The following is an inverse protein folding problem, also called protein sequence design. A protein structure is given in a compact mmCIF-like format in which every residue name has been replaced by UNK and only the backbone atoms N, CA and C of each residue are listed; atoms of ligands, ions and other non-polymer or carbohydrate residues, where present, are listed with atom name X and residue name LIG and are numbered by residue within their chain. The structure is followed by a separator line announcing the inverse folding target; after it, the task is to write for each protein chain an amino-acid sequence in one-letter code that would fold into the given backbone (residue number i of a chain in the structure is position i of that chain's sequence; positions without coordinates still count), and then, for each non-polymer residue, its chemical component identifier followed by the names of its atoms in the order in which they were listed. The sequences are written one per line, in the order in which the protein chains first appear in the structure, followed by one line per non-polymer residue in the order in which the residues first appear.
data_IF_211454138157
#
_entry.id   IF_211454138157
#
_cell.length_a   1.000
_cell.length_b   1.000
_cell.length_c   1.000
_cell.angle_alpha   90.00
_cell.angle_beta   90.00
_cell.angle_gamma   90.00
#
_symmetry.space_group_name_H-M   'P 1'
#
loop_
_entity.id
_entity.type
_entity.pdbx_description
1 polymer ?
#
# COMPACT_ATOMS: atom_id res chain seq x y z
N UNK A 1 -8.35 -10.69 9.32
CA UNK A 1 -6.60 -10.66 9.63
C UNK A 1 -6.51 -12.11 8.89
N UNK A 2 -6.33 -12.86 7.76
CA UNK A 2 -5.85 -14.05 6.75
C UNK A 2 -5.47 -13.86 5.85
N UNK A 3 -5.64 -12.73 4.94
CA UNK A 3 -4.60 -13.13 3.89
C UNK A 3 -3.06 -12.74 3.84
N UNK A 4 -2.45 -12.73 3.12
CA UNK A 4 -1.03 -12.79 3.40
C UNK A 4 -0.77 -11.80 2.95
N UNK A 5 -1.55 -10.85 2.05
CA UNK A 5 -1.48 -9.28 1.82
C UNK A 5 -1.00 -8.37 3.35
N UNK A 6 -2.14 -9.06 4.55
CA UNK A 6 -1.67 -8.33 5.54
C UNK A 6 -0.52 -8.22 5.69
N UNK A 7 0.59 -9.06 5.75
CA UNK A 7 1.86 -9.31 6.63
C UNK A 7 2.67 -8.19 5.77
N UNK A 8 2.47 -7.23 4.35
CA UNK A 8 2.94 -6.19 4.16
C UNK A 8 3.04 -4.74 5.19
N UNK A 9 1.46 -4.67 5.79
CA UNK A 9 1.34 -3.72 6.76
C UNK A 9 2.12 -3.55 7.65
N UNK A 10 3.02 -4.95 8.28
CA UNK A 10 4.37 -5.37 9.12
C UNK A 10 5.35 -5.39 8.50
N UNK A 11 5.38 -4.94 7.74
CA UNK A 11 6.84 -5.41 6.96
C UNK A 11 8.31 -4.82 8.71
N UNK A 12 8.10 -4.10 9.06
CA UNK A 12 8.96 -3.15 10.29
C UNK A 12 9.22 -4.04 11.12
N UNK A 13 7.88 -5.64 11.24
CA UNK A 13 7.78 -6.37 12.61
C UNK A 13 8.38 -8.00 12.21
N UNK A 14 8.22 -7.88 10.84
CA UNK A 14 8.77 -9.40 10.11
C UNK A 14 10.11 -9.05 9.56
N UNK A 15 10.48 -7.73 9.39
CA UNK A 15 11.64 -7.68 9.41
C UNK A 15 12.44 -7.12 10.26
N UNK A 16 12.92 -7.52 11.26
CA UNK A 16 13.90 -7.43 12.17
C UNK A 16 15.27 -6.64 12.52
N UNK A 17 15.87 -7.28 11.58
CA UNK A 17 17.39 -6.76 11.25
C UNK A 17 17.52 -5.35 10.84
N UNK A 18 18.16 -4.62 11.69
CA UNK A 18 17.57 -3.19 11.63
C UNK A 18 18.80 -2.97 10.74
N UNK A 19 20.03 -3.29 9.82
CA UNK A 19 20.36 -3.09 9.23
C UNK A 19 19.76 -2.95 7.81
N UNK A 20 18.41 -3.74 7.82
CA UNK A 20 17.40 -3.38 6.66
C UNK A 20 16.47 -2.15 6.88
N UNK A 21 17.08 -1.11 6.18
CA UNK A 21 16.33 0.24 5.99
C UNK A 21 15.48 0.15 5.44
N UNK A 22 14.78 -0.21 4.24
CA UNK A 22 13.90 -0.36 3.14
C UNK A 22 13.34 -1.70 2.32
N UNK A 23 12.50 -1.86 2.32
CA UNK A 23 12.03 -3.17 1.97
C UNK A 23 11.30 -2.44 0.52
N UNK A 24 11.21 -3.35 -0.79
CA UNK A 24 10.66 -3.21 -1.70
C UNK A 24 9.43 -4.32 -1.41
N UNK A 25 8.19 -4.06 -1.57
CA UNK A 25 7.16 -5.15 -1.68
C UNK A 25 6.64 -5.53 -2.72
N UNK A 26 6.69 -6.36 -3.52
CA UNK A 26 6.33 -6.64 -5.08
C UNK A 26 5.01 -7.44 -5.01
N UNK A 27 3.74 -7.33 -5.37
CA UNK A 27 2.52 -8.39 -5.31
C UNK A 27 3.21 -9.08 -6.17
N UNK A 28 3.07 -10.65 -6.19
CA UNK A 28 3.24 -11.82 -7.15
C UNK A 28 2.43 -12.02 -8.12
N UNK A 29 1.42 -11.20 -7.51
CA UNK A 29 0.01 -11.75 -8.02
C UNK A 29 -0.20 -11.01 -9.62
N UNK A 30 -2.05 -10.71 -9.47
CA UNK A 30 -2.72 -10.03 -10.87
C UNK A 30 -2.12 -8.84 -11.51
N UNK A 31 -0.53 -8.76 -11.40
CA UNK A 31 -0.34 -7.45 -12.02
C UNK A 31 1.13 -7.97 -13.33
N UNK A 32 1.23 -6.96 -14.20
CA UNK A 32 2.12 -6.92 -15.29
C UNK A 32 2.73 -5.71 -14.98
N UNK A 33 4.44 -6.02 -14.78
CA UNK A 33 5.39 -4.99 -14.21
C UNK A 33 6.20 -4.45 -15.44
N UNK A 34 6.00 -3.22 -15.75
CA UNK A 34 6.19 -2.62 -17.18
C UNK A 34 7.71 -2.20 -17.14
N UNK A 35 8.55 -2.21 -15.75
CA UNK A 35 9.43 -1.77 -15.18
C UNK A 35 10.06 -2.84 -14.53
N UNK A 36 11.42 -2.80 -14.15
CA UNK A 36 12.21 -3.17 -13.42
C UNK A 36 11.83 -2.77 -11.75
N UNK A 37 11.36 -3.47 -10.56
CA UNK A 37 10.91 -3.10 -9.82
C UNK A 37 12.16 -2.49 -8.70
N UNK A 38 13.22 -3.39 -8.85
CA UNK A 38 14.33 -2.57 -8.24
C UNK A 38 14.81 -1.04 -8.41
N UNK A 39 14.28 -0.34 -9.64
CA UNK A 39 14.51 0.70 -9.67
C UNK A 39 13.53 1.75 -8.85
N UNK A 40 12.99 1.10 -7.71
CA UNK A 40 11.86 1.77 -7.01
C UNK A 40 12.75 1.95 -5.65
N UNK A 41 13.54 1.52 -5.45
CA UNK A 41 15.07 2.23 -4.18
C UNK A 41 15.58 3.15 -4.79
N UNK A 42 15.84 3.48 -6.12
CA UNK A 42 16.39 4.38 -6.19
C UNK A 42 15.42 5.74 -5.84
N UNK A 43 13.74 5.54 -5.63
CA UNK A 43 12.85 6.90 -5.38
C UNK A 43 12.84 6.88 -3.89
N UNK A 44 13.79 5.98 -3.08
CA UNK A 44 13.70 5.97 -2.04
C UNK A 44 14.41 7.92 -0.96
N UNK A 45 15.22 8.12 -2.12
CA UNK A 45 15.64 9.80 -1.64
C UNK A 45 14.77 10.45 -0.96
N UNK A 46 13.48 10.20 -2.42
CA UNK A 46 12.44 11.35 -2.23
C UNK A 46 11.43 10.97 -1.23
N UNK A 47 11.55 10.22 -0.40
CA UNK A 47 10.58 10.17 0.58
C UNK A 47 10.89 10.93 1.88
N UNK A 48 11.87 11.70 1.81
CA UNK A 48 12.10 12.34 2.73
C UNK A 48 12.54 11.72 4.53
N UNK A 49 12.22 12.61 5.13
CA UNK A 49 12.03 12.41 6.63
C UNK A 49 11.09 11.49 7.23
N UNK A 50 9.82 12.17 6.36
CA UNK A 50 8.21 11.69 6.66
C UNK A 50 7.26 10.76 6.70
N UNK A 51 8.13 10.01 5.14
CA UNK A 51 7.22 9.37 4.35
C UNK A 51 7.67 7.71 4.91
N UNK A 52 6.67 7.03 6.01
CA UNK A 52 7.26 5.56 5.90
C UNK A 52 6.40 4.93 4.59
N UNK A 53 6.15 5.21 4.04
CA UNK A 53 5.32 4.24 2.96
C UNK A 53 5.47 4.65 1.31
N UNK A 54 6.13 4.19 0.22
CA UNK A 54 5.65 4.86 -0.75
C UNK A 54 4.85 3.88 -1.40
N UNK A 55 3.78 4.16 -2.25
CA UNK A 55 3.25 3.63 -3.23
C UNK A 55 2.86 3.96 -4.69
N UNK A 56 2.62 3.19 -5.62
CA UNK A 56 2.85 3.01 -7.29
C UNK A 56 1.16 2.36 -6.85
N UNK A 57 0.62 3.03 -7.58
CA UNK A 57 -1.10 3.16 -7.52
C UNK A 57 -1.78 4.31 -8.03
N UNK A 58 -2.89 4.00 -8.67
CA UNK A 58 -3.92 5.09 -8.89
C UNK A 58 -4.39 5.71 -7.81
N UNK A 59 -3.73 6.89 -7.68
CA UNK A 59 -4.20 8.22 -6.63
C UNK A 59 -6.06 7.90 -6.00
N UNK A 60 -7.04 7.62 -7.70
CA UNK A 60 -8.20 8.07 -7.42
C UNK A 60 -9.01 6.79 -6.90
N UNK A 61 -8.01 5.40 -6.41
CA UNK A 61 -8.56 4.10 -6.19
C UNK A 61 -9.04 3.39 -7.08
N UNK A 62 -8.12 1.97 -6.64
CA UNK A 62 -8.83 0.89 -5.91
C UNK A 62 -7.90 0.14 -6.08
N UNK A 63 -7.45 -0.39 -5.00
CA UNK A 63 -7.07 -1.65 -4.11
C UNK A 63 -5.91 -2.75 -4.59
N UNK A 64 -5.43 -2.51 -5.71
CA UNK A 64 -4.34 -3.10 -5.86
C UNK A 64 -2.45 -2.07 -5.69
N UNK A 65 -2.32 -2.58 -4.77
CA UNK A 65 -1.04 -2.50 -4.38
C UNK A 65 -0.11 -2.58 -4.69
N UNK A 66 0.31 -2.95 -6.00
CA UNK A 66 1.41 -3.88 -7.05
C UNK A 66 2.38 -3.56 -6.27
N UNK A 67 2.96 -2.23 -6.16
CA UNK A 67 4.74 -2.06 -5.23
C UNK A 67 4.01 -1.37 -4.24
N UNK A 68 4.41 -1.30 -3.33
CA UNK A 68 5.01 -0.60 -1.99
C UNK A 68 6.71 -0.35 -1.74
N UNK A 69 6.95 0.84 -1.27
CA UNK A 69 8.00 0.59 -0.87
C UNK A 69 8.37 0.92 1.22
N UNK A 70 8.78 0.10 1.52
CA UNK A 70 8.41 0.72 2.96
C UNK A 70 10.09 0.86 3.52
N UNK A 71 9.94 2.41 4.66
CA UNK A 71 10.54 2.85 5.14
C UNK A 71 10.64 2.55 6.73
N UNK A 72 11.46 1.25 6.66
CA UNK A 72 10.86 0.43 8.07
C UNK A 72 11.37 1.06 9.47
N UNK A 73 12.51 2.05 9.63
CA UNK A 73 12.98 2.98 10.95
C UNK A 73 11.44 4.11 10.56
N UNK A 74 11.32 4.43 10.16
CA UNK A 74 10.80 5.28 9.63
C UNK A 74 8.88 4.53 10.27
N UNK A 75 8.61 3.66 9.74
CA UNK A 75 7.77 2.93 10.33
C UNK A 75 7.34 2.53 11.91
N UNK A 76 8.96 1.98 12.42
CA UNK A 76 8.75 2.25 13.67
C UNK A 76 8.75 3.36 14.80
N UNK A 77 9.21 4.45 13.79
CA UNK A 77 9.06 5.73 14.86
C UNK A 77 7.54 6.21 14.77
N UNK A 78 6.70 5.85 13.98
CA UNK A 78 5.50 6.11 13.80
C UNK A 78 4.63 4.97 14.34
N UNK A 79 5.10 4.30 14.93
CA UNK A 79 3.84 3.37 15.99
C UNK A 79 3.48 2.79 15.10
N UNK A 80 3.62 2.24 13.59
CA UNK A 80 2.67 2.08 12.74
C UNK A 80 1.95 0.76 12.86
N UNK A 81 2.35 -0.03 13.36
CA UNK A 81 1.44 -1.30 14.15
C UNK A 81 0.08 -0.68 14.91
N UNK A 82 0.40 0.35 15.67
CA UNK A 82 -0.65 1.17 16.62
C UNK A 82 -1.53 1.45 15.29
N UNK A 83 -1.14 2.44 14.55
CA UNK A 83 -1.83 2.98 13.78
C UNK A 83 -2.76 2.41 12.96
N UNK A 84 -2.51 1.02 12.27
CA UNK A 84 -2.97 0.08 11.27
C UNK A 84 -4.15 -0.78 12.75
N UNK A 85 -3.58 -0.86 13.77
CA UNK A 85 -4.54 -1.21 14.87
C UNK A 85 -5.94 -0.23 14.93
N UNK A 86 -5.43 0.49 15.28
CA UNK A 86 -6.67 1.51 15.67
C UNK A 86 -7.77 1.86 13.98
N UNK A 87 -6.98 2.46 12.79
CA UNK A 87 -7.60 1.53 12.09
C UNK A 87 -8.59 0.74 11.62
N UNK A 88 -7.53 0.05 11.96
CA UNK A 88 -8.77 -1.61 11.37
C UNK A 88 -10.22 -1.62 12.74
N UNK A 89 -9.62 -1.22 13.85
CA UNK A 89 -11.08 -1.09 15.18
C UNK A 89 -11.98 -0.13 14.78
N UNK A 90 -11.82 0.90 14.11
CA UNK A 90 -12.58 1.76 13.77
C UNK A 90 -13.19 1.26 12.93
N UNK A 91 -12.79 1.05 11.46
CA UNK A 91 -13.08 0.08 10.54
C UNK A 91 -14.15 -1.19 10.04
N UNK A 92 -13.85 -1.42 11.19
CA UNK A 92 -14.34 -2.63 11.40
C UNK A 92 -15.89 -2.47 12.65
N UNK A 93 -15.69 -1.64 13.65
CA UNK A 93 -16.60 -1.38 13.87
C UNK A 93 -18.45 -0.75 13.14
N UNK A 94 -17.55 0.06 11.39
CA UNK A 94 -18.29 0.62 11.05
C UNK A 94 -19.14 -0.87 9.99
N UNK A 95 -18.05 -1.52 8.95
CA UNK A 95 -18.04 -2.42 8.32
C UNK A 95 -18.20 -4.02 8.92
N UNK A 96 -18.33 -4.31 10.13
CA UNK A 96 -17.83 -5.68 10.38
C UNK A 96 -17.03 -6.54 9.79
N UNK A 97 -17.41 -7.56 9.55
CA UNK A 97 -16.73 -8.65 9.17
C UNK A 97 -16.60 -8.61 7.37
N UNK A 98 -17.21 -7.57 6.95
CA UNK A 98 -16.98 -7.12 5.29
C UNK A 98 -15.71 -6.90 5.06
N UNK A 99 -15.19 -5.79 6.46
CA UNK A 99 -13.81 -5.63 6.52
C UNK A 99 -12.29 -6.60 5.97
N UNK A 100 -12.95 -7.74 6.02
CA UNK A 100 -12.23 -8.75 6.28
C UNK A 100 -11.84 -9.00 4.20
N UNK A 101 -12.98 -8.77 3.79
CA UNK A 101 -13.29 -8.64 2.28
C UNK A 101 -12.46 -7.87 1.49
N UNK A 102 -12.58 -6.68 2.04
CA UNK A 102 -12.14 -5.49 1.58
C UNK A 102 -10.32 -5.83 1.24
N UNK A 103 -9.83 -6.14 2.55
CA UNK A 103 -8.70 -6.49 2.66
C UNK A 103 -7.64 -5.33 2.88
N UNK A 104 -6.06 -5.18 3.02
CA UNK A 104 -5.40 -4.54 3.18
C UNK A 104 -4.93 -2.97 2.63
N UNK A 105 -5.68 -3.21 1.33
CA UNK A 105 -5.27 -1.75 0.29
C UNK A 105 -6.54 -0.81 1.21
N UNK A 106 -7.37 -1.10 1.31
CA UNK A 106 -8.75 -0.20 1.96
C UNK A 106 -8.31 0.01 3.45
N UNK A 107 -7.52 -0.85 4.41
CA UNK A 107 -7.57 -0.43 5.64
C UNK A 107 -5.93 0.22 5.46
N UNK A 108 -5.03 0.39 4.01
CA UNK A 108 -3.84 1.01 4.03
C UNK A 108 -4.32 2.99 3.27
N UNK A 109 -5.51 2.65 2.67
CA UNK A 109 -5.85 3.86 2.09
C UNK A 109 -6.85 5.20 3.74
N UNK A 110 -7.82 4.02 4.29
CA UNK A 110 -8.03 4.82 5.60
C UNK A 110 -7.03 5.54 6.59
N UNK A 111 -5.46 4.34 6.61
CA UNK A 111 -4.92 4.85 7.59
C UNK A 111 -4.58 6.43 6.83
N UNK A 112 -4.11 6.70 5.56
CA UNK A 112 -3.53 7.30 5.26
C UNK A 112 -4.51 8.63 4.39
N UNK A 113 -5.95 8.98 5.09
CA UNK A 113 -6.87 9.58 4.52
C UNK A 113 -6.63 10.43 5.81
N UNK A 114 -7.12 11.77 5.39
CA UNK A 114 -7.05 12.71 6.96
C UNK A 114 -8.56 12.44 7.59
N UNK A 115 -9.72 11.64 7.02
CA UNK A 115 -10.95 11.74 7.61
C UNK A 115 -10.99 10.23 8.46
N UNK A 116 -10.04 9.19 8.37
CA UNK A 116 -10.54 8.47 8.90
C UNK A 116 -9.09 7.94 10.45
N UNK A 117 -7.99 8.91 9.49
CA UNK A 117 -6.85 8.61 10.72
C UNK A 117 -6.25 10.14 11.40
N UNK A 118 -7.43 10.85 11.10
CA UNK A 118 -6.91 12.54 11.55
C UNK A 118 -5.75 13.55 10.56
N UNK A 119 -5.58 14.41 10.92
CA UNK A 119 -4.20 14.61 10.04
C UNK A 119 -3.33 14.70 10.53
N UNK A 120 -2.63 14.71 9.20
CA UNK A 120 -0.83 14.77 9.51
C UNK A 120 -0.31 13.01 8.75
N UNK A 121 -1.50 11.71 9.38
CA UNK A 121 -1.09 10.65 8.44
C UNK A 121 -1.34 10.57 7.01
N UNK A 122 -1.79 11.46 6.09
CA UNK A 122 -1.23 11.71 4.87
C UNK A 122 0.08 12.05 4.51
N UNK A 123 0.76 12.45 5.51
CA UNK A 123 2.40 12.99 5.55
C UNK A 123 3.14 11.58 5.21
N UNK A 124 2.44 10.20 6.09
CA UNK A 124 3.62 8.53 5.99
C UNK A 124 3.29 8.27 4.52
N UNK A 125 2.83 8.50 3.81
CA UNK A 125 2.74 8.22 2.22
C UNK A 125 3.42 9.09 1.05
N UNK A 126 4.05 8.07 0.30
CA UNK A 126 4.78 8.85 -0.86
C UNK A 126 3.67 7.97 -2.05
N UNK A 127 3.19 9.20 -3.42
CA UNK A 127 2.71 8.48 -4.17
C UNK A 127 4.03 8.63 -5.39
N UNK A 128 3.99 7.27 -5.62
CA UNK A 128 5.24 6.75 -6.42
C UNK A 128 4.25 6.57 -7.97
N UNK A 129 4.97 6.77 -9.46
CA UNK A 129 4.78 7.03 -10.10
C UNK A 129 3.51 5.68 -10.98
N UNK A 130 2.60 5.74 -11.29
CA UNK A 130 1.73 4.55 -11.67
C UNK A 130 1.77 4.12 -13.01
N UNK A 131 3.08 4.40 -13.46
CA UNK A 131 3.16 3.62 -15.03
C UNK A 131 4.32 2.64 -14.30
N UNK A 132 4.35 1.52 -13.43
CA UNK A 132 4.88 0.86 -13.12
C UNK A 132 4.32 -0.83 -13.47
N UNK A 133 3.19 -0.17 -13.07
CA UNK A 133 2.48 -1.53 -13.18
C UNK A 133 1.56 -1.75 -13.36
N UNK A 134 1.32 -2.37 -14.70
CA UNK A 134 -0.53 -2.87 -15.34
C UNK A 134 -1.19 -3.61 -14.21
N UNK A 135 -2.83 -3.20 -14.61
CA UNK A 135 -3.84 -4.31 -14.13
C UNK A 135 -4.49 -5.28 -14.98
N UNK A 136 -4.15 -6.39 -15.70
CA UNK A 136 -4.83 -6.71 -16.91
C UNK A 136 -6.31 -7.21 -16.73
N UNK A 137 -6.52 -6.99 -15.50
CA UNK A 137 -8.06 -7.75 -14.98
C UNK A 137 -8.99 -6.65 -14.94
N UNK A 138 -8.02 -5.97 -14.33
CA UNK A 138 -9.06 -4.26 -14.31
C UNK A 138 -9.55 -3.73 -15.90
N UNK A 139 -8.76 -4.08 -16.83
CA UNK A 139 -9.39 -3.83 -17.98
C UNK A 139 -10.12 -4.88 -18.54
N UNK A 140 -10.35 -6.24 -17.97
CA UNK A 140 -10.64 -7.08 -18.45
C UNK A 140 -12.34 -7.89 -17.60
N UNK A 141 -12.49 -7.39 -16.71
CA UNK A 141 -13.24 -7.58 -16.32
C UNK A 141 -14.71 -6.67 -16.97
N UNK A 142 -15.55 -7.79 -17.37
CA UNK A 142 -17.13 -7.47 -18.21
C UNK A 142 -17.59 -6.62 -17.04
N UNK A 143 -17.85 -5.25 -17.50
CA UNK A 143 -18.35 -4.43 -16.40
C UNK A 143 -18.11 -2.76 -16.42
N UNK A 144 -16.69 -3.04 -17.11
CA UNK A 144 -16.63 -1.53 -17.89
C UNK A 144 -15.90 -1.81 -19.37
N UNK A 145 -16.29 -1.41 -20.10
CA UNK A 145 -16.32 -2.14 -21.32
C UNK A 145 -15.28 -2.18 -22.36
N UNK A 146 -14.38 -3.38 -22.66
CA UNK A 146 -13.63 -3.47 -23.82
C UNK A 146 -13.94 -2.24 -24.91
N UNK A 147 -13.84 -1.29 -25.20
CA UNK A 147 -13.55 0.13 -26.18
C UNK A 147 -12.41 -0.49 -26.49
N UNK A 148 -12.41 -1.34 -27.85
CA UNK A 148 -10.82 -1.35 -28.45
C UNK A 148 -9.78 -1.64 -28.54
N UNK A 149 -9.14 -2.51 -27.63
CA UNK A 149 -7.74 -2.59 -28.05
C UNK A 149 -7.43 -2.99 -30.26
N UNK A 150 -7.65 -1.54 -30.74
CA UNK A 150 -7.13 -1.74 -32.26
C UNK A 150 -7.11 -0.21 -32.84
#
# INVERSE_FOLDING_TARGET
YGSSGWLRMFAHEVIRDARVRVVAWVDAGDFVFLQDPAHLLAHRDLFGKRRAVGIAGDANGVGGLPLQVFDLPQMRQSNWSHLVAKVVRSEYAVLGPQLCELGEGRTLVAMLSKEVAGPGNEQLSYPLPSTWAYMPWAVWIPGRGVASLW
#
